data_IF_533065835986
#
_entry.id   IF_533065835986
#
_cell.length_a   1.000
_cell.length_b   1.000
_cell.length_c   1.000
_cell.angle_alpha   90.00
_cell.angle_beta   90.00
_cell.angle_gamma   90.00
#
_symmetry.space_group_name_H-M   'P 1'
#
loop_
_entity.id
_entity.type
_entity.pdbx_description
1 polymer ?
#
# COMPACT_ATOMS: atom_id res chain seq x y z
N UNK A 1 9.65 -10.98 -7.08
CA UNK A 1 9.54 -9.40 -6.63
C UNK A 1 8.78 -8.59 -8.14
N UNK A 2 8.16 -7.61 -7.67
CA UNK A 2 7.09 -6.74 -8.26
C UNK A 2 7.80 -5.53 -9.12
N UNK A 3 7.22 -5.17 -10.18
CA UNK A 3 7.38 -3.93 -10.83
C UNK A 3 5.99 -2.73 -10.66
N UNK A 4 4.99 -3.54 -9.69
CA UNK A 4 3.76 -2.45 -9.77
C UNK A 4 4.20 -1.66 -9.27
N UNK A 5 3.94 -0.08 -9.75
CA UNK A 5 4.28 1.43 -9.24
C UNK A 5 2.51 2.36 -9.49
N UNK A 6 2.89 3.08 -8.33
CA UNK A 6 1.43 4.17 -8.12
C UNK A 6 1.96 5.16 -7.14
N UNK A 7 1.01 6.04 -7.67
CA UNK A 7 1.12 7.32 -6.95
C UNK A 7 0.31 7.27 -5.54
N UNK A 8 1.09 8.02 -4.58
CA UNK A 8 0.59 8.51 -2.98
C UNK A 8 -0.44 9.22 -3.59
N UNK A 9 -1.64 9.01 -2.70
CA UNK A 9 -2.57 10.07 -2.55
C UNK A 9 -2.54 11.22 -1.86
N UNK A 10 -1.22 11.14 -0.89
CA UNK A 10 -1.08 12.16 0.10
C UNK A 10 -0.30 13.17 -0.34
N UNK A 11 1.04 12.62 -1.16
CA UNK A 11 1.60 13.80 -1.43
C UNK A 11 2.71 13.28 -2.91
N UNK A 12 1.67 13.08 -3.85
CA UNK A 12 2.06 12.58 -4.82
C UNK A 12 3.23 11.85 -5.38
N UNK A 13 3.65 11.42 -4.41
CA UNK A 13 4.98 10.75 -4.60
C UNK A 13 4.85 9.79 -5.72
N UNK A 14 5.44 9.38 -6.89
CA UNK A 14 5.19 8.01 -7.02
C UNK A 14 6.49 6.94 -6.83
N UNK A 15 5.75 5.53 -6.66
CA UNK A 15 7.08 4.77 -5.94
C UNK A 15 6.91 2.97 -6.09
N UNK A 16 7.25 1.80 -6.30
CA UNK A 16 6.80 0.89 -6.32
C UNK A 16 5.96 0.65 -4.88
N UNK A 17 4.97 -0.30 -5.37
CA UNK A 17 5.23 -1.08 -4.08
C UNK A 17 5.42 -1.80 -3.09
N UNK A 18 7.20 -2.57 -4.04
CA UNK A 18 8.11 -2.86 -3.17
C UNK A 18 8.85 -2.26 -2.48
N UNK A 19 8.80 -0.25 -2.43
CA UNK A 19 9.30 0.15 -1.49
C UNK A 19 8.51 1.41 -0.30
N UNK A 20 7.43 0.69 0.07
CA UNK A 20 6.28 0.76 0.71
C UNK A 20 7.19 0.24 2.24
N UNK A 21 6.78 1.12 2.99
CA UNK A 21 7.03 0.97 4.34
C UNK A 21 5.58 -0.31 4.82
N UNK A 22 6.39 -1.53 5.30
CA UNK A 22 5.12 -2.34 5.52
C UNK A 22 5.19 -2.62 7.36
N UNK A 23 4.01 -2.80 8.07
CA UNK A 23 4.20 -2.99 9.28
C UNK A 23 2.59 -3.88 9.41
N UNK A 24 3.34 -5.43 9.96
CA UNK A 24 2.53 -6.57 9.84
C UNK A 24 2.12 -6.71 10.17
N UNK A 25 1.65 -6.39 11.86
CA UNK A 25 1.33 -5.86 13.29
C UNK A 25 -0.14 -6.09 13.52
N UNK A 26 -0.97 -7.12 13.91
CA UNK A 26 -2.29 -7.38 14.01
C UNK A 26 -2.64 -5.73 14.51
N UNK A 27 -3.86 -6.10 14.20
CA UNK A 27 -5.10 -6.63 13.12
C UNK A 27 -4.77 -6.66 11.55
N UNK A 28 -3.65 -6.14 11.30
CA UNK A 28 -3.46 -6.10 10.17
C UNK A 28 -2.23 -5.41 9.15
N UNK A 29 -1.92 -5.65 8.20
CA UNK A 29 -0.97 -5.17 7.43
C UNK A 29 -1.13 -3.65 6.82
N UNK A 30 -0.31 -3.02 7.20
CA UNK A 30 -0.18 -1.30 6.95
C UNK A 30 0.90 -1.34 5.70
N UNK A 31 1.01 -0.75 5.30
CA UNK A 31 1.62 -0.29 4.07
C UNK A 31 1.85 1.56 4.09
N UNK A 32 2.91 2.03 4.33
CA UNK A 32 3.30 3.90 4.11
C UNK A 32 3.42 3.94 3.21
N UNK A 33 3.76 5.42 2.64
CA UNK A 33 4.39 6.19 1.66
C UNK A 33 5.65 6.18 2.64
N UNK A 34 6.92 5.77 1.95
CA UNK A 34 8.11 5.84 2.36
C UNK A 34 8.65 7.93 2.75
N UNK A 35 7.75 8.62 1.83
CA UNK A 35 8.24 9.77 1.65
C UNK A 35 7.49 10.76 2.86
N UNK A 36 6.08 10.66 2.83
CA UNK A 36 5.57 11.12 3.58
C UNK A 36 4.94 10.69 5.03
N UNK A 37 5.01 9.16 4.99
CA UNK A 37 4.51 8.27 6.36
C UNK A 37 2.98 8.14 5.92
N UNK A 38 2.45 8.38 4.75
CA UNK A 38 0.47 8.52 5.43
C UNK A 38 0.50 6.88 4.25
N UNK A 39 -0.37 6.66 5.62
CA UNK A 39 -0.83 5.09 5.03
C UNK A 39 -1.60 4.92 3.31
N UNK A 40 -0.72 4.26 2.89
CA UNK A 40 -1.08 4.09 1.37
C UNK A 40 -2.48 2.33 0.99
N UNK A 41 -1.86 1.70 2.11
CA UNK A 41 -2.50 0.28 1.34
C UNK A 41 -2.61 -0.23 3.17
N UNK A 42 -3.86 -0.49 2.96
CA UNK A 42 -4.03 -1.39 4.31
C UNK A 42 -4.58 -3.21 4.11
N UNK A 43 -4.27 -4.24 4.44
CA UNK A 43 -4.61 -5.37 4.46
C UNK A 43 -5.04 -6.23 5.51
N UNK A 44 -6.41 -6.45 5.82
CA UNK A 44 -7.04 -7.30 6.58
C UNK A 44 -7.16 -8.55 6.39
N UNK A 45 -7.25 -9.34 7.30
CA UNK A 45 -7.56 -10.49 7.47
C UNK A 45 -9.23 -11.06 7.73
N UNK A 46 -10.19 -11.16 7.48
CA UNK A 46 -11.39 -10.76 8.45
C UNK A 46 -12.19 -12.11 7.73
N UNK A 47 -12.28 -13.27 9.13
CA UNK A 47 -12.92 -14.71 8.78
C UNK A 47 -12.29 -15.55 7.52
N UNK A 48 -10.67 -15.31 7.40
CA UNK A 48 -10.16 -16.08 6.10
C UNK A 48 -10.09 -15.15 4.37
N UNK A 49 -11.04 -14.22 4.76
CA UNK A 49 -10.66 -13.35 3.32
C UNK A 49 -10.03 -12.40 3.78
N UNK A 50 -9.23 -12.07 2.64
CA UNK A 50 -8.20 -10.76 3.08
C UNK A 50 -9.19 -9.49 2.04
N UNK A 51 -8.84 -8.42 2.78
CA UNK A 51 -9.48 -7.29 2.11
C UNK A 51 -8.74 -6.43 2.23
N UNK A 52 -8.81 -5.90 0.66
CA UNK A 52 -7.46 -4.81 0.73
C UNK A 52 -7.88 -3.18 0.57
N UNK A 53 -7.27 -2.51 1.51
CA UNK A 53 -7.97 -0.82 0.71
C UNK A 53 -6.54 -0.45 -0.02
N UNK A 54 -6.55 0.48 -0.80
CA UNK A 54 -5.69 1.15 -1.99
C UNK A 54 -6.06 2.60 -2.32
N UNK A 55 -8.08 2.93 -1.58
CA UNK A 55 -8.04 3.97 -2.32
C UNK A 55 -6.89 5.09 -2.11
N UNK A 56 -5.78 5.02 -1.11
CA UNK A 56 -4.47 6.51 -1.07
C UNK A 56 -3.54 5.83 -1.91
N UNK A 57 -3.35 4.79 -2.50
CA UNK A 57 -2.78 4.53 -4.00
C UNK A 57 -3.34 4.03 -5.32
N UNK A 58 -2.90 4.96 -6.04
CA UNK A 58 -3.23 4.85 -7.08
C UNK A 58 -2.37 4.55 -8.39
N UNK A 59 -2.09 2.73 -8.73
CA UNK A 59 -1.64 2.05 -9.42
C UNK A 59 -1.59 2.96 -11.08
N UNK A 60 -0.23 2.72 -11.17
CA UNK A 60 0.21 3.63 -12.51
C UNK A 60 0.20 2.36 -13.83
N UNK A 61 0.53 0.96 -13.52
CA UNK A 61 0.48 -0.32 -14.33
C UNK A 61 -0.14 -1.35 -13.95
N UNK A 62 -1.15 -1.72 -14.28
CA UNK A 62 -1.75 -3.13 -13.76
C UNK A 62 -0.93 -4.29 -14.51
N UNK A 63 -0.83 -4.94 -13.40
CA UNK A 63 0.27 -6.15 -13.79
C UNK A 63 -0.75 -7.17 -15.13
#
# INVERSE_FOLDING_TARGET
MTTASGVCAHCGTAAKIAELSVYAKAPGTVARCRSCGGVVMVLVSIRGTTRINLDRFQLLDPP
#
